data_IF_824693254701
#
_entry.id   IF_824693254701
#
_cell.length_a   1.000
_cell.length_b   1.000
_cell.length_c   1.000
_cell.angle_alpha   90.00
_cell.angle_beta   90.00
_cell.angle_gamma   90.00
#
_symmetry.space_group_name_H-M   'P 1'
#
loop_
_entity.id
_entity.type
_entity.pdbx_description
1 polymer ?
#
# COMPACT_ATOMS: atom_id res chain seq x y z
N UNK A 1 -6.52 16.22 -11.70
CA UNK A 1 -7.74 15.80 -11.33
C UNK A 1 -7.84 15.54 -9.79
N UNK A 2 -8.49 16.37 -9.28
CA UNK A 2 -8.05 16.58 -7.65
C UNK A 2 -9.66 16.11 -6.83
N UNK A 3 -10.18 14.66 -7.40
CA UNK A 3 -11.26 14.38 -6.10
C UNK A 3 -10.51 13.99 -4.90
N UNK A 4 -11.38 14.35 -3.90
CA UNK A 4 -10.77 14.06 -2.43
C UNK A 4 -11.52 12.49 -2.20
N UNK A 5 -10.52 11.76 -2.45
CA UNK A 5 -10.85 10.11 -2.27
C UNK A 5 -11.45 9.97 -0.98
N UNK A 6 -12.23 9.70 -0.81
CA UNK A 6 -12.59 8.46 0.57
C UNK A 6 -11.94 8.25 1.25
N UNK A 7 -11.59 7.82 2.28
CA UNK A 7 -10.41 7.22 2.99
C UNK A 7 -10.51 5.42 2.72
N UNK A 8 -11.76 4.81 3.00
CA UNK A 8 -11.80 3.71 2.00
C UNK A 8 -11.32 3.59 0.52
N UNK A 9 -11.50 4.48 -0.44
CA UNK A 9 -11.28 4.12 -1.76
C UNK A 9 -9.96 4.37 -1.48
N UNK A 10 -8.90 5.16 -0.80
CA UNK A 10 -7.94 5.08 -1.06
C UNK A 10 -7.23 4.08 -0.53
N UNK A 11 -8.03 3.06 0.82
CA UNK A 11 -7.31 2.05 1.30
C UNK A 11 -7.42 1.38 -0.22
N UNK A 12 -7.98 0.44 -0.09
CA UNK A 12 -8.99 -0.27 -1.69
C UNK A 12 -7.78 -0.02 -2.75
N UNK A 13 -7.32 1.23 -3.49
CA UNK A 13 -6.37 1.54 -4.24
C UNK A 13 -5.29 0.79 -4.19
N UNK A 14 -4.70 0.54 -2.63
CA UNK A 14 -3.15 0.20 -2.13
C UNK A 14 -3.66 -1.01 -1.97
N UNK A 15 -4.58 -1.36 -1.59
CA UNK A 15 -4.78 -2.87 -1.05
C UNK A 15 -4.82 -3.59 -2.06
N UNK A 16 -5.54 -3.04 -3.88
CA UNK A 16 -5.42 -3.98 -5.12
C UNK A 16 -3.97 -3.50 -5.58
N UNK A 17 -3.22 -3.07 -4.95
CA UNK A 17 -2.21 -2.80 -5.92
C UNK A 17 -1.28 -3.47 -5.19
N UNK A 18 -1.14 -3.53 -3.92
CA UNK A 18 0.09 -4.50 -3.05
C UNK A 18 -0.46 -5.71 -3.43
N UNK A 19 -1.50 -6.39 -3.24
CA UNK A 19 -2.48 -8.16 -3.33
C UNK A 19 -2.68 -8.70 -4.73
N UNK A 20 -3.30 -7.77 -5.38
CA UNK A 20 -4.05 -8.43 -6.78
C UNK A 20 -2.66 -8.78 -7.65
N UNK A 21 -2.48 -9.72 -8.56
CA UNK A 21 -1.74 -10.27 -9.70
C UNK A 21 -2.46 -9.62 -10.98
N UNK A 22 -1.45 -8.37 -11.36
CA UNK A 22 -2.08 -7.68 -12.49
C UNK A 22 -0.73 -8.27 -13.48
N UNK A 23 -1.06 -7.57 -14.80
CA UNK A 23 0.12 -7.49 -15.50
C UNK A 23 0.96 -6.65 -15.57
N UNK A 24 2.11 -6.33 -15.55
CA UNK A 24 3.46 -5.48 -14.88
C UNK A 24 2.90 -4.50 -15.20
N UNK A 25 3.01 -4.23 -16.84
CA UNK A 25 2.84 -2.49 -17.68
C UNK A 25 1.11 -2.30 -16.96
N UNK A 26 0.35 -2.66 -16.24
CA UNK A 26 -0.47 -2.09 -15.40
C UNK A 26 -0.21 -1.60 -14.33
N UNK A 27 0.74 -2.47 -13.53
CA UNK A 27 1.01 -1.86 -12.08
C UNK A 27 2.41 -0.85 -12.47
N UNK A 28 2.98 -0.78 -13.60
CA UNK A 28 3.65 0.27 -14.01
C UNK A 28 2.86 1.58 -14.20
N UNK A 29 1.59 1.57 -14.30
CA UNK A 29 0.56 3.03 -14.69
C UNK A 29 0.16 3.11 -13.60
N UNK A 30 -0.26 2.19 -12.60
CA UNK A 30 -0.37 2.98 -11.39
C UNK A 30 0.25 2.81 -10.39
N UNK A 31 1.86 2.39 -10.23
CA UNK A 31 2.74 3.10 -9.29
C UNK A 31 2.60 4.50 -8.87
N UNK A 32 2.90 5.50 -9.93
CA UNK A 32 2.92 7.06 -9.26
C UNK A 32 1.73 7.53 -8.46
N UNK A 33 0.48 7.12 -8.98
CA UNK A 33 -1.02 7.13 -8.75
C UNK A 33 -0.88 6.76 -6.97
N UNK A 34 -0.33 5.66 -7.00
CA UNK A 34 -0.75 4.39 -5.19
C UNK A 34 0.20 5.44 -4.37
N UNK A 35 1.72 5.96 -4.95
CA UNK A 35 2.55 5.95 -4.23
C UNK A 35 1.99 7.68 -3.54
N UNK A 36 1.67 8.33 -5.02
CA UNK A 36 0.77 10.03 -4.29
C UNK A 36 -0.29 9.81 -3.45
N UNK A 37 -1.23 8.66 -3.15
CA UNK A 37 -2.24 8.41 -2.49
C UNK A 37 -1.50 8.27 -1.37
N UNK A 38 -0.75 7.16 -1.09
CA UNK A 38 -0.12 7.02 0.09
C UNK A 38 0.73 8.14 0.65
N UNK A 39 1.58 9.05 -0.01
CA UNK A 39 2.28 10.07 0.60
C UNK A 39 1.52 11.19 1.32
N UNK A 40 0.23 11.76 0.76
CA UNK A 40 -1.02 12.15 0.97
C UNK A 40 -1.73 11.92 2.07
N UNK A 41 -1.86 10.42 1.97
CA UNK A 41 -2.43 9.93 3.72
C UNK A 41 -2.40 10.80 5.13
N UNK A 42 -2.99 10.85 5.73
CA UNK A 42 -2.68 11.25 6.88
C UNK A 42 -2.65 10.48 7.58
N UNK A 43 -2.27 10.89 9.46
CA UNK A 43 -1.64 9.79 10.39
C UNK A 43 -3.09 8.39 10.22
N UNK A 44 -4.08 8.98 10.88
CA UNK A 44 -5.27 8.13 10.82
C UNK A 44 -5.38 7.51 9.55
N UNK A 45 -5.87 7.90 8.66
CA UNK A 45 -5.75 7.11 7.52
C UNK A 45 -4.42 5.86 7.19
N UNK A 46 -3.30 6.30 7.65
CA UNK A 46 -2.36 5.07 7.60
C UNK A 46 -2.53 4.24 8.87
N UNK A 47 -2.85 4.41 9.50
CA UNK A 47 -3.14 3.48 10.58
C UNK A 47 -4.27 2.32 10.26
N UNK A 48 -5.73 3.34 9.37
CA UNK A 48 -6.35 2.18 9.18
C UNK A 48 -6.02 1.73 7.82
N UNK A 49 -4.95 1.86 6.88
CA UNK A 49 -4.53 1.28 5.59
C UNK A 49 -3.42 -0.11 6.59
N UNK A 50 -2.98 0.53 7.80
CA UNK A 50 -1.81 -0.56 8.33
C UNK A 50 -3.15 -1.69 8.65
N UNK A 51 -3.94 -1.55 9.91
CA UNK A 51 -4.85 -2.53 9.66
C UNK A 51 -5.26 -3.50 8.51
N UNK A 52 -6.00 -2.62 7.51
CA UNK A 52 -6.38 -3.73 6.49
C UNK A 52 -5.03 -4.13 6.01
N UNK A 53 -3.85 -3.52 5.87
CA UNK A 53 -2.47 -4.59 5.30
C UNK A 53 -2.41 -5.60 5.98
N UNK A 54 -2.77 -5.74 7.47
CA UNK A 54 -2.27 -6.65 8.56
C UNK A 54 -3.38 -7.59 8.29
N UNK A 55 -4.47 -7.76 7.91
CA UNK A 55 -5.57 -8.48 7.38
C UNK A 55 -5.42 -9.10 6.34
N UNK A 56 -4.73 -8.79 5.69
CA UNK A 56 -4.81 -9.59 4.28
C UNK A 56 -3.31 -9.88 3.79
N UNK A 57 -2.10 -10.02 5.15
CA UNK A 57 -1.11 -10.88 5.17
C UNK A 57 -1.12 -11.69 5.79
N UNK A 58 -0.49 -13.33 5.48
CA UNK A 58 -0.37 -14.57 6.22
C UNK A 58 0.20 -14.17 7.21
N UNK A 59 -0.48 -15.09 8.20
CA UNK A 59 -0.12 -15.14 9.89
C UNK A 59 1.18 -14.41 10.10
N UNK A 60 2.47 -14.83 9.10
CA UNK A 60 3.58 -14.29 9.85
C UNK A 60 4.03 -13.68 9.65
N UNK A 61 3.74 -12.85 8.06
CA UNK A 61 4.06 -11.68 7.49
C UNK A 61 3.11 -10.21 8.43
N UNK A 62 1.87 -11.11 9.10
CA UNK A 62 0.79 -10.19 9.29
C UNK A 62 1.66 -9.44 10.97
N UNK A 63 2.64 -11.10 11.68
CA UNK A 63 2.77 -10.41 13.19
C UNK A 63 4.29 -9.70 13.28
N UNK A 64 5.04 -10.01 12.17
CA UNK A 64 5.85 -9.04 11.36
C UNK A 64 5.31 -7.70 11.58
N UNK A 65 5.05 -7.41 10.33
CA UNK A 65 3.95 -6.49 10.02
C UNK A 65 3.47 -5.50 11.47
N UNK A 66 2.82 -6.14 12.28
CA UNK A 66 2.16 -5.75 13.42
C UNK A 66 3.22 -5.44 14.23
N UNK A 67 4.62 -6.08 14.06
CA UNK A 67 5.58 -5.97 15.43
C UNK A 67 6.31 -4.07 14.95
N UNK A 68 6.49 -3.69 14.07
CA UNK A 68 7.06 -2.38 13.16
C UNK A 68 6.52 -1.29 14.02
N UNK A 69 7.05 -0.35 14.28
CA UNK A 69 6.55 1.30 15.08
C UNK A 69 6.03 1.70 13.27
N UNK A 70 4.98 2.80 13.87
CA UNK A 70 4.73 3.41 12.89
C UNK A 70 5.91 3.83 11.49
N UNK A 71 6.96 4.07 12.09
CA UNK A 71 7.83 4.85 10.94
C UNK A 71 8.17 2.87 9.94
N UNK A 72 8.51 2.51 10.37
CA UNK A 72 8.45 0.57 10.24
C UNK A 72 7.39 0.16 9.27
N UNK A 73 6.32 0.60 9.30
CA UNK A 73 5.26 0.03 8.75
C UNK A 73 5.12 1.36 7.10
N UNK A 74 5.48 2.80 7.52
CA UNK A 74 5.65 3.15 6.42
C UNK A 74 6.83 3.11 5.37
N UNK A 75 7.87 2.57 5.90
CA UNK A 75 9.35 2.09 4.97
C UNK A 75 8.97 0.67 4.53
N UNK A 76 8.04 -0.37 5.56
CA UNK A 76 7.92 -1.55 4.61
C UNK A 76 6.87 -1.43 3.74
N UNK A 77 5.56 -0.62 3.78
CA UNK A 77 5.02 -0.20 2.73
C UNK A 77 5.56 0.11 1.25
N UNK A 78 6.27 1.14 1.44
CA UNK A 78 6.83 2.02 0.44
C UNK A 78 7.90 0.93 -0.16
N UNK A 79 8.67 0.29 0.19
CA UNK A 79 9.83 -0.66 -0.31
C UNK A 79 8.93 -1.72 -1.03
N UNK A 80 7.56 -2.15 -0.51
CA UNK A 80 6.94 -3.23 -0.99
C UNK A 80 6.40 -2.59 -2.53
N UNK A 81 5.51 -1.40 -2.32
CA UNK A 81 5.27 -0.23 -3.43
C UNK A 81 6.08 -0.55 -4.66
N UNK A 82 7.41 -0.23 -4.38
CA UNK A 82 8.67 0.24 -4.99
C UNK A 82 8.63 -1.36 -5.81
N UNK A 83 9.20 -1.99 -5.39
CA UNK A 83 9.79 -3.37 -5.92
C UNK A 83 8.30 -4.20 -6.30
N UNK A 84 7.23 -3.46 -6.10
CA UNK A 84 6.62 -4.36 -7.64
C UNK A 84 6.39 -3.28 -8.51
N UNK A 85 6.91 -2.37 -8.64
CA UNK A 85 7.17 -1.76 -9.59
C UNK A 85 8.89 -1.98 -11.12
N UNK A 86 9.28 -2.73 -9.98
CA UNK A 86 10.39 -3.35 -10.26
C UNK A 86 10.60 -4.96 -10.85
N UNK A 87 9.83 -5.49 -10.33
CA UNK A 87 10.05 -6.95 -10.75
C UNK A 87 9.47 -6.80 -12.22
N UNK A 88 10.63 -7.00 -12.92
CA UNK A 88 11.10 -7.23 -14.65
C UNK A 88 11.63 -8.45 -14.31
N UNK A 89 10.88 -9.30 -15.11
CA UNK A 89 11.76 -10.75 -15.49
C UNK A 89 10.95 -11.39 -15.12
#
# INVERSE_FOLDING_TARGET
MNTNLSVEHKIDLILNYIFTFEVSDVKKQQHCHVLAIFEVMDMVEKYQLFYAVQKHLPLRAGFLFASENYQGKIETLLEVIDAIQLKKN
#
